data_IF_941512780478
#
_entry.id   IF_941512780478
#
_cell.length_a   1.000
_cell.length_b   1.000
_cell.length_c   1.000
_cell.angle_alpha   90.00
_cell.angle_beta   90.00
_cell.angle_gamma   90.00
#
_symmetry.space_group_name_H-M   'P 1'
#
loop_
_entity.id
_entity.type
_entity.pdbx_description
1 polymer ?
#
# COMPACT_ATOMS: atom_id res chain seq x y z
N UNK A 1 2.77 11.02 -19.93
CA UNK A 1 3.23 11.63 -19.00
C UNK A 1 4.65 12.45 -20.15
N UNK A 2 4.83 13.18 -19.76
CA UNK A 2 5.38 14.45 -20.35
C UNK A 2 6.95 14.44 -19.98
N UNK A 3 7.39 13.21 -19.14
CA UNK A 3 9.29 12.57 -19.49
C UNK A 3 9.76 11.92 -20.16
N UNK A 4 9.04 11.12 -21.50
CA UNK A 4 9.39 9.85 -21.95
C UNK A 4 9.32 9.03 -21.78
N UNK A 5 9.02 8.36 -19.97
CA UNK A 5 9.18 7.48 -19.75
C UNK A 5 8.17 6.59 -19.95
N UNK A 6 8.63 5.02 -20.26
CA UNK A 6 7.17 4.01 -20.46
C UNK A 6 7.26 3.49 -19.25
N UNK A 7 5.68 3.05 -18.82
CA UNK A 7 4.99 2.28 -17.87
C UNK A 7 4.61 0.69 -18.50
N UNK A 8 5.32 -0.08 -17.93
CA UNK A 8 5.30 -1.54 -18.67
C UNK A 8 5.00 -2.47 -17.56
N UNK A 9 3.62 -3.05 -17.94
CA UNK A 9 3.39 -4.55 -17.04
C UNK A 9 4.17 -5.43 -16.91
N UNK A 10 4.35 -6.30 -16.42
CA UNK A 10 4.64 -7.54 -16.92
C UNK A 10 3.85 -9.26 -15.95
N UNK A 11 3.46 -9.98 -16.77
CA UNK A 11 2.90 -10.87 -16.33
C UNK A 11 3.69 -11.93 -15.45
N UNK A 12 4.90 -11.75 -15.63
CA UNK A 12 5.67 -12.86 -14.62
C UNK A 12 6.82 -12.39 -13.88
N UNK A 13 6.94 -12.84 -12.77
CA UNK A 13 8.41 -12.33 -11.99
C UNK A 13 9.55 -12.38 -12.67
N UNK A 14 9.53 -13.32 -13.43
CA UNK A 14 10.53 -13.77 -14.58
C UNK A 14 11.45 -12.53 -16.01
N UNK A 15 9.87 -12.52 -16.38
CA UNK A 15 10.03 -11.21 -17.67
C UNK A 15 10.27 -10.17 -16.08
N UNK A 16 9.99 -9.59 -15.68
CA UNK A 16 10.26 -8.46 -14.61
C UNK A 16 11.57 -8.31 -14.28
N UNK A 17 12.32 -9.57 -14.07
CA UNK A 17 13.44 -9.84 -13.23
C UNK A 17 14.28 -9.16 -14.60
N UNK A 18 14.57 -10.01 -15.97
CA UNK A 18 14.94 -9.57 -17.11
C UNK A 18 14.17 -8.49 -17.57
N UNK A 19 13.49 -7.91 -17.73
CA UNK A 19 13.22 -5.81 -18.24
C UNK A 19 14.35 -5.56 -16.77
N UNK A 20 14.09 -5.43 -15.58
CA UNK A 20 15.49 -4.59 -14.81
C UNK A 20 16.70 -4.74 -15.08
N UNK A 21 16.98 -5.99 -16.06
CA UNK A 21 18.45 -6.05 -16.19
C UNK A 21 18.71 -5.26 -17.62
N UNK A 22 17.69 -4.56 -18.20
CA UNK A 22 17.55 -4.06 -19.34
C UNK A 22 18.39 -2.61 -19.33
N UNK A 23 19.94 -2.60 -20.25
CA UNK A 23 20.31 -1.27 -20.10
C UNK A 23 19.97 -0.52 -21.35
N UNK A 24 19.94 -1.48 -22.04
CA UNK A 24 19.65 -0.79 -23.69
C UNK A 24 18.67 -0.94 -24.07
N UNK A 25 17.98 -0.20 -25.04
CA UNK A 25 16.70 -1.27 -26.14
C UNK A 25 17.02 -0.65 -27.32
N UNK A 26 17.23 -1.68 -28.38
CA UNK A 26 18.05 -1.10 -29.50
C UNK A 26 20.00 -0.89 -29.34
N UNK A 27 20.14 0.64 -29.71
CA UNK A 27 21.01 1.65 -29.61
C UNK A 27 20.70 2.31 -28.48
N UNK A 28 19.68 2.41 -28.26
CA UNK A 28 19.52 3.62 -27.15
C UNK A 28 19.67 2.96 -25.45
N UNK A 29 20.79 3.84 -25.04
CA UNK A 29 20.70 3.52 -23.65
C UNK A 29 19.42 3.73 -22.47
N UNK A 30 18.78 2.70 -21.64
CA UNK A 30 17.89 2.84 -20.94
C UNK A 30 18.01 2.51 -19.66
N UNK A 31 17.24 3.22 -18.73
CA UNK A 31 17.26 2.81 -17.23
C UNK A 31 15.86 2.57 -16.84
N UNK A 32 15.67 0.96 -15.95
CA UNK A 32 14.80 0.48 -16.10
C UNK A 32 14.84 0.29 -14.32
N UNK A 33 13.62 0.64 -13.38
CA UNK A 33 13.73 0.82 -11.76
C UNK A 33 12.12 0.17 -11.82
N UNK A 34 11.94 -0.09 -10.70
CA UNK A 34 10.30 -1.25 -10.16
C UNK A 34 9.93 0.56 -9.97
N UNK A 35 8.31 0.17 -10.33
CA UNK A 35 7.83 1.41 -10.01
C UNK A 35 7.29 1.73 -8.64
N UNK A 36 7.98 2.64 -8.08
CA UNK A 36 7.97 3.30 -7.00
C UNK A 36 6.07 2.78 -6.15
N UNK A 37 5.33 2.99 -6.62
CA UNK A 37 4.07 3.20 -6.04
C UNK A 37 3.08 2.07 -6.59
N UNK A 38 3.46 1.41 -7.91
CA UNK A 38 2.23 0.34 -8.49
C UNK A 38 2.50 -1.08 -8.16
N UNK A 39 3.63 -1.28 -7.81
CA UNK A 39 3.71 -2.55 -6.77
C UNK A 39 3.23 -2.61 -5.55
N UNK A 40 2.68 -1.89 -4.92
CA UNK A 40 2.05 -1.84 -3.63
C UNK A 40 0.59 -1.18 -3.78
N UNK A 41 -0.20 -2.46 -2.92
CA UNK A 41 -1.85 -1.94 -2.45
C UNK A 41 -2.04 -1.59 -1.00
N UNK A 42 -2.75 -0.84 -0.86
CA UNK A 42 -3.25 -0.51 0.69
C UNK A 42 -4.81 -1.07 0.88
N UNK A 43 -4.58 -1.39 1.73
CA UNK A 43 -5.88 -1.86 2.15
C UNK A 43 -6.47 -1.87 3.73
N UNK A 44 -7.87 -1.10 3.85
CA UNK A 44 -8.64 -0.80 4.98
C UNK A 44 -9.39 -1.93 6.00
N UNK A 45 -8.46 -2.73 6.75
CA UNK A 45 -9.11 -3.60 7.52
C UNK A 45 -10.23 -3.07 8.72
N UNK A 46 -10.75 -3.82 9.28
CA UNK A 46 -11.84 -3.47 10.06
C UNK A 46 -12.33 -4.53 11.28
N UNK A 47 -11.94 -4.42 12.20
CA UNK A 47 -12.46 -5.41 13.11
C UNK A 47 -12.11 -4.70 14.46
N UNK A 48 -13.20 -5.12 15.70
CA UNK A 48 -12.94 -4.73 16.79
C UNK A 48 -12.49 -5.62 17.89
N UNK A 49 -11.74 -7.12 17.37
CA UNK A 49 -10.76 -7.78 18.01
C UNK A 49 -9.43 -7.45 17.93
N UNK A 50 -9.21 -6.26 17.20
CA UNK A 50 -7.88 -5.83 17.25
C UNK A 50 -7.57 -4.92 17.68
N UNK A 51 -8.53 -4.70 18.41
CA UNK A 51 -8.19 -2.23 18.73
C UNK A 51 -7.32 -2.52 19.67
N UNK A 52 -6.66 -3.59 20.80
CA UNK A 52 -5.31 -3.65 21.41
C UNK A 52 -4.46 -4.13 20.74
N UNK A 53 -4.04 -4.50 19.34
CA UNK A 53 -2.96 -5.05 18.83
C UNK A 53 -2.12 -3.79 18.31
N UNK A 54 -0.99 -3.83 18.20
CA UNK A 54 -0.27 -2.65 17.86
C UNK A 54 0.18 -2.81 16.42
N UNK A 55 1.12 -2.18 15.66
CA UNK A 55 0.44 -1.86 14.67
C UNK A 55 2.02 -2.71 13.47
N UNK A 56 2.88 -2.83 14.90
CA UNK A 56 3.87 -3.80 14.60
C UNK A 56 3.48 -5.01 14.49
N UNK A 57 2.98 -5.26 15.61
CA UNK A 57 2.55 -6.96 15.69
C UNK A 57 1.27 -7.46 14.58
N UNK A 58 0.85 -6.19 13.84
CA UNK A 58 0.63 -6.81 12.20
C UNK A 58 1.38 -6.60 11.28
N UNK A 59 1.93 -6.16 11.20
CA UNK A 59 3.22 -6.36 9.74
C UNK A 59 3.76 -7.87 10.25
N UNK A 60 4.38 -7.89 11.75
CA UNK A 60 4.95 -9.40 11.90
C UNK A 60 3.78 -10.23 11.74
N UNK A 61 2.87 -10.62 11.83
CA UNK A 61 1.75 -11.91 12.27
C UNK A 61 1.47 -11.89 10.59
N UNK A 62 0.98 -10.79 9.92
CA UNK A 62 0.50 -10.90 8.39
C UNK A 62 1.84 -10.71 7.28
N UNK A 63 2.97 -10.81 7.58
CA UNK A 63 4.23 -10.89 7.00
C UNK A 63 3.79 -11.76 5.90
N UNK A 64 3.58 -13.31 6.14
CA UNK A 64 3.55 -14.43 5.27
C UNK A 64 2.33 -14.27 3.98
N UNK A 65 1.41 -12.74 4.10
CA UNK A 65 0.19 -12.16 3.74
C UNK A 65 0.46 -11.22 2.82
N UNK A 66 1.93 -10.80 3.00
CA UNK A 66 2.68 -9.73 2.22
C UNK A 66 2.60 -8.52 2.98
N UNK A 67 2.29 -7.90 3.93
CA UNK A 67 1.92 -6.88 4.55
C UNK A 67 3.08 -6.45 5.21
N UNK A 68 4.00 -5.54 4.73
CA UNK A 68 4.79 -4.94 4.85
C UNK A 68 4.90 -3.25 5.84
N UNK A 69 3.79 -3.42 5.93
CA UNK A 69 3.66 -1.65 6.83
C UNK A 69 2.14 -2.06 7.33
N UNK A 70 1.70 -1.65 8.44
CA UNK A 70 0.31 -1.39 8.74
C UNK A 70 0.19 0.39 9.81
N UNK A 71 -0.89 1.00 9.95
CA UNK A 71 -1.21 1.98 10.28
C UNK A 71 -2.50 1.96 11.05
N UNK A 72 -2.72 2.21 12.53
CA UNK A 72 -4.35 2.37 12.78
C UNK A 72 -4.42 3.22 12.56
N UNK A 73 -5.95 3.73 12.23
CA UNK A 73 -6.73 5.04 12.22
C UNK A 73 -6.72 5.08 13.55
N UNK A 74 -6.63 6.59 13.96
CA UNK A 74 -6.81 6.99 15.25
C UNK A 74 -7.37 8.20 15.16
N UNK A 75 -8.38 8.77 15.71
CA UNK A 75 -9.05 9.89 16.40
C UNK A 75 -8.88 10.93 17.53
N UNK A 76 -8.82 12.08 16.82
CA UNK A 76 -8.18 13.21 18.14
C UNK A 76 -9.73 13.61 17.96
N UNK A 77 -10.20 13.27 19.78
CA UNK A 77 -11.21 14.34 20.56
C UNK A 77 -10.98 14.55 21.65
N UNK A 78 -10.81 16.06 21.84
CA UNK A 78 -10.81 16.21 23.37
C UNK A 78 -9.49 16.46 23.65
N UNK A 79 -8.43 16.54 23.18
CA UNK A 79 -7.32 16.32 22.67
C UNK A 79 -6.47 15.17 23.29
N UNK A 80 -7.54 13.83 23.55
CA UNK A 80 -6.99 12.85 23.71
C UNK A 80 -7.26 11.72 21.89
N UNK A 81 -5.91 10.95 21.80
CA UNK A 81 -6.17 9.70 21.11
C UNK A 81 -6.10 8.95 21.40
N UNK A 82 -7.94 9.04 20.55
CA UNK A 82 -8.54 7.30 20.38
C UNK A 82 -8.55 6.34 19.55
N UNK A 83 -7.90 4.96 19.22
CA UNK A 83 -7.60 4.58 18.63
C UNK A 83 -9.10 3.57 17.78
N UNK A 84 -8.94 3.19 16.53
CA UNK A 84 -10.06 2.95 15.95
C UNK A 84 -10.25 1.37 15.55
N UNK A 85 -11.07 0.58 15.26
CA UNK A 85 -11.27 -0.73 15.12
C UNK A 85 -10.70 -0.85 13.46
N UNK A 86 -10.29 0.59 13.13
CA UNK A 86 -9.78 0.51 11.42
C UNK A 86 -8.09 0.65 11.44
N UNK A 87 -7.52 -0.20 10.52
CA UNK A 87 -6.21 -0.61 10.55
C UNK A 87 -6.09 -0.87 8.93
N UNK A 88 -4.95 0.08 8.06
CA UNK A 88 -4.49 0.57 6.89
C UNK A 88 -3.52 -0.26 6.84
N UNK A 89 -3.32 -1.63 5.90
CA UNK A 89 -2.41 -2.13 5.50
C UNK A 89 -1.93 -2.05 4.29
N UNK A 90 -0.54 -2.01 4.33
CA UNK A 90 0.37 -2.03 2.79
C UNK A 90 0.52 -3.16 2.67
N UNK A 91 0.12 -3.89 1.54
CA UNK A 91 0.70 -4.97 0.87
C UNK A 91 1.66 -4.91 -0.20
N UNK A 92 2.86 -5.75 -0.36
CA UNK A 92 4.12 -5.81 -1.42
C UNK A 92 3.42 -6.50 -2.54
N UNK A 93 1.79 -6.18 -2.79
CA UNK A 93 1.48 -6.83 -4.21
C UNK A 93 0.83 -5.54 -5.28
N UNK A 94 0.90 -5.64 -6.18
CA UNK A 94 0.11 -5.03 -7.05
C UNK A 94 -1.58 -5.15 -6.97
N UNK A 95 -1.75 -5.94 -6.56
CA UNK A 95 -3.44 -6.46 -6.88
C UNK A 95 -3.82 -6.25 -5.38
N UNK A 96 -5.05 -5.83 -4.79
CA UNK A 96 -5.17 -5.46 -3.35
C UNK A 96 -6.19 -7.31 -2.75
N UNK A 97 -5.66 -7.92 -1.82
CA UNK A 97 -6.45 -8.96 -2.09
C UNK A 97 -7.67 -8.63 -1.02
N UNK A 98 -8.48 -9.46 -1.58
CA UNK A 98 -10.06 -8.80 -1.19
C UNK A 98 -9.97 -9.55 0.83
N UNK A 99 -9.42 -10.17 1.29
CA UNK A 99 -9.68 -10.91 2.45
C UNK A 99 -8.05 -11.14 3.01
N UNK A 100 -8.05 -11.48 4.30
CA UNK A 100 -7.02 -11.45 5.28
C UNK A 100 -7.45 -12.50 6.18
N UNK A 101 -6.42 -13.43 6.62
CA UNK A 101 -6.59 -14.25 7.93
C UNK A 101 -5.85 -13.42 9.14
N UNK A 102 -5.91 -13.17 9.96
CA UNK A 102 -5.17 -12.36 11.12
C UNK A 102 -6.09 -13.23 12.42
N UNK A 103 -4.76 -14.23 13.06
CA UNK A 103 -5.18 -15.10 13.97
C UNK A 103 -5.99 -15.98 13.28
N UNK A 104 -7.05 -16.48 13.91
CA UNK A 104 -8.06 -17.58 13.66
C UNK A 104 -9.12 -16.49 12.59
N UNK A 105 -9.35 -15.31 12.43
CA UNK A 105 -10.08 -14.46 12.29
C UNK A 105 -10.12 -14.19 10.49
N UNK A 106 -11.07 -14.36 9.44
CA UNK A 106 -11.26 -13.63 8.04
C UNK A 106 -11.83 -12.52 7.98
N UNK A 107 -10.77 -12.01 7.57
CA UNK A 107 -11.30 -10.39 7.99
C UNK A 107 -11.22 -9.96 6.15
N UNK A 108 -12.31 -9.05 6.02
CA UNK A 108 -12.43 -8.30 4.40
C UNK A 108 -11.32 -6.82 4.65
N UNK A 109 -10.87 -7.12 3.37
CA UNK A 109 -10.31 -5.98 2.69
C UNK A 109 -11.08 -4.83 2.36
N UNK A 110 -10.78 -3.54 2.01
CA UNK A 110 -11.24 -2.91 1.26
C UNK A 110 -10.48 -1.90 0.77
N UNK A 111 -10.28 -1.27 -0.47
CA UNK A 111 -9.65 -0.45 -0.87
C UNK A 111 -9.17 0.57 0.03
N UNK A 112 -8.36 1.10 0.32
CA UNK A 112 -7.97 2.64 1.19
C UNK A 112 -8.10 3.42 -0.12
N UNK A 113 -9.17 4.76 0.55
CA UNK A 113 -8.79 5.79 -0.13
C UNK A 113 -8.47 7.09 0.44
N UNK A 114 -7.34 7.54 0.57
CA UNK A 114 -6.98 8.63 1.49
C UNK A 114 -8.00 10.00 1.62
N UNK A 115 -8.03 10.33 2.65
CA UNK A 115 -9.30 11.41 3.34
C UNK A 115 -8.58 12.35 1.98
N UNK A 116 -9.31 13.32 1.53
CA UNK A 116 -8.87 14.15 0.72
C UNK A 116 -8.21 15.81 1.99
N UNK A 117 -7.02 15.94 1.76
CA UNK A 117 -6.33 16.42 2.58
C UNK A 117 -6.55 18.13 1.67
N UNK A 118 -7.21 19.01 2.36
CA UNK A 118 -7.29 20.77 1.99
C UNK A 118 -6.11 21.67 2.38
N UNK A 119 -5.56 22.00 1.25
CA UNK A 119 -4.00 22.71 1.47
C UNK A 119 -4.62 23.98 2.19
N UNK A 120 -3.96 24.37 3.78
CA UNK A 120 -4.25 25.72 3.72
C UNK A 120 -4.30 27.21 3.43
N UNK A 121 -2.88 26.97 2.58
CA UNK A 121 -2.33 27.83 1.54
C UNK A 121 -2.85 28.06 -0.09
N UNK A 122 -3.74 27.22 -0.01
CA UNK A 122 -4.57 27.66 -1.90
C UNK A 122 -6.23 26.50 -1.76
N UNK A 123 -6.80 26.86 -0.64
CA UNK A 123 -8.03 26.43 -0.45
C UNK A 123 -8.28 25.08 -1.06
N UNK A 124 -7.63 24.47 -1.90
CA UNK A 124 -7.78 23.18 -2.85
C UNK A 124 -7.21 21.92 -2.33
N UNK A 125 -8.23 20.90 -2.75
CA UNK A 125 -8.07 19.62 -1.98
C UNK A 125 -6.88 18.79 -3.29
N UNK A 126 -6.21 17.78 -2.59
CA UNK A 126 -5.30 16.86 -2.87
C UNK A 126 -4.13 17.51 -4.59
N UNK A 127 -3.64 18.35 -4.04
CA UNK A 127 -2.29 18.35 -4.32
C UNK A 127 -1.02 18.77 -3.54
#
# INVERSE_FOLDING_TARGET
MKSGDLLVESSSLKQSEQLLSITKFGDIPVTVSAHASLNYTRGLMSSDEFLMVSDAEFVSELEAQKVIAARRITLKRDGQIIPTRHVILTFDTPVLPTKITAGYICCDIQPYIPNLVRCFKCQRCGH
#
